data_IF_976026444760
#
_entry.id   IF_976026444760
#
_cell.length_a   1.000
_cell.length_b   1.000
_cell.length_c   1.000
_cell.angle_alpha   90.00
_cell.angle_beta   90.00
_cell.angle_gamma   90.00
#
_symmetry.space_group_name_H-M   'P 1'
#
loop_
_entity.id
_entity.type
_entity.pdbx_description
1 polymer ?
#
# COMPACT_ATOMS: atom_id res chain seq x y z
N UNK A 1 -1.64 -8.38 -24.66
CA UNK A 1 -0.77 -9.22 -24.19
C UNK A 1 -1.72 -9.13 -22.87
N UNK A 2 -1.89 -10.53 -22.36
CA UNK A 2 -2.38 -10.68 -21.27
C UNK A 2 -1.77 -10.24 -19.55
N UNK A 3 -2.54 -9.19 -18.96
CA UNK A 3 -2.58 -8.81 -17.68
C UNK A 3 -1.79 -9.57 -16.73
N UNK A 4 -2.11 -11.12 -16.91
CA UNK A 4 -1.06 -11.77 -16.04
C UNK A 4 0.70 -12.10 -16.42
N UNK A 5 0.65 -12.36 -17.86
CA UNK A 5 2.20 -12.34 -18.42
C UNK A 5 2.88 -11.06 -17.72
N UNK A 6 1.87 -9.72 -17.82
CA UNK A 6 2.86 -8.37 -17.19
C UNK A 6 3.70 -8.53 -15.88
N UNK A 7 2.59 -9.28 -15.20
CA UNK A 7 2.87 -9.34 -13.75
C UNK A 7 4.01 -10.52 -13.35
N UNK A 8 3.88 -11.36 -14.05
CA UNK A 8 3.91 -12.89 -13.26
C UNK A 8 5.74 -12.52 -13.30
N UNK A 9 6.28 -11.37 -13.39
CA UNK A 9 7.80 -11.54 -13.77
C UNK A 9 7.81 -10.74 -12.25
N UNK A 10 9.26 -11.15 -11.22
CA UNK A 10 9.49 -10.43 -9.92
C UNK A 10 9.80 -9.04 -10.13
N UNK A 11 9.32 -8.10 -9.60
CA UNK A 11 9.90 -6.64 -9.39
C UNK A 11 8.62 -5.79 -10.60
N UNK A 12 7.71 -6.85 -11.73
CA UNK A 12 6.80 -6.48 -12.15
C UNK A 12 6.23 -4.86 -11.67
N UNK A 13 5.03 -5.58 -10.32
CA UNK A 13 5.01 -4.09 -9.37
C UNK A 13 5.20 -3.95 -8.28
N UNK A 14 6.31 -2.92 -7.75
CA UNK A 14 6.53 -2.51 -6.68
C UNK A 14 5.97 -1.43 -5.52
N UNK A 15 5.83 -1.70 -4.59
CA UNK A 15 5.34 -0.65 -3.94
C UNK A 15 6.13 -0.17 -2.72
N UNK A 16 6.16 1.07 -2.36
CA UNK A 16 6.96 1.98 -1.80
C UNK A 16 6.58 2.45 -0.89
N UNK A 17 6.32 3.53 0.68
CA UNK A 17 6.42 4.61 1.15
C UNK A 17 7.08 5.60 1.34
N UNK A 18 6.16 6.86 0.61
CA UNK A 18 6.83 8.41 0.24
C UNK A 18 5.99 9.16 1.15
N UNK A 19 6.24 9.75 2.15
CA UNK A 19 5.99 10.90 2.49
C UNK A 19 4.35 11.09 2.64
N UNK A 20 4.23 9.14 3.30
CA UNK A 20 2.54 9.25 3.90
C UNK A 20 1.74 8.82 2.73
N UNK A 21 2.16 8.92 1.77
CA UNK A 21 1.56 8.17 0.71
C UNK A 21 2.28 6.41 0.29
N UNK A 22 1.49 5.57 -0.42
CA UNK A 22 1.80 3.85 -0.69
C UNK A 22 1.72 4.60 -2.45
N UNK A 23 3.15 4.45 -2.90
CA UNK A 23 3.20 4.45 -4.44
C UNK A 23 3.42 3.15 -4.85
N UNK A 24 2.57 2.71 -5.80
CA UNK A 24 2.74 1.61 -6.44
C UNK A 24 3.06 1.83 -7.86
N UNK A 25 4.48 1.37 -8.48
CA UNK A 25 4.97 1.51 -9.24
C UNK A 25 4.73 0.59 -10.55
N UNK A 26 4.78 0.44 -12.12
CA UNK A 26 3.93 0.01 -13.14
C UNK A 26 5.34 -0.28 -13.86
N UNK A 27 6.40 -1.14 -13.67
CA UNK A 27 7.39 -1.97 -14.42
C UNK A 27 6.92 -2.63 -14.89
N UNK A 28 5.88 -2.72 -15.72
CA UNK A 28 5.79 -3.71 -17.08
C UNK A 28 5.55 -2.49 -18.36
N UNK A 29 5.49 -3.41 -19.35
CA UNK A 29 4.99 -3.07 -20.19
C UNK A 29 3.44 -2.86 -20.71
N UNK A 30 2.98 -3.26 -19.86
CA UNK A 30 1.17 -3.17 -19.69
C UNK A 30 0.63 -1.93 -19.32
N UNK A 31 -0.48 -1.86 -19.42
CA UNK A 31 -1.14 -0.98 -18.63
C UNK A 31 -1.89 -1.58 -17.15
N UNK A 32 -2.06 -1.32 -15.92
CA UNK A 32 -2.41 -1.53 -15.01
C UNK A 32 -3.56 -1.11 -14.23
N UNK A 33 -4.92 -1.91 -14.63
CA UNK A 33 -5.94 -1.23 -13.96
C UNK A 33 -5.84 -1.98 -12.88
N UNK A 34 -5.27 -0.92 -11.62
CA UNK A 34 -5.41 -1.10 -10.21
C UNK A 34 -7.20 -1.09 -9.59
N UNK A 35 -7.55 -1.92 -9.41
CA UNK A 35 -8.86 -2.11 -8.39
C UNK A 35 -9.04 -1.44 -7.16
N UNK A 36 -7.72 -1.77 -6.31
CA UNK A 36 -7.52 -1.45 -5.09
C UNK A 36 -6.30 -1.79 -4.06
N UNK A 37 -6.48 -1.28 -3.16
CA UNK A 37 -5.09 -1.83 -2.35
C UNK A 37 -6.06 -2.35 -1.09
N UNK A 38 -4.79 -3.54 -0.55
CA UNK A 38 -5.42 -3.97 0.54
C UNK A 38 -4.29 -3.96 1.54
N UNK A 39 -4.06 -3.25 2.21
CA UNK A 39 -2.78 -2.66 3.64
C UNK A 39 -3.20 -3.55 4.85
N UNK A 40 -2.19 -3.72 5.15
CA UNK A 40 -2.00 -4.38 6.86
C UNK A 40 -1.12 -3.60 7.48
N UNK A 41 -1.90 -3.00 8.47
CA UNK A 41 -0.58 -2.38 9.20
C UNK A 41 -1.48 -2.58 10.72
N UNK A 42 -0.51 -2.05 11.66
CA UNK A 42 -1.20 -1.64 13.32
C UNK A 42 -1.33 -0.52 13.81
N UNK A 43 -2.21 -0.64 14.45
CA UNK A 43 -3.18 0.93 15.25
C UNK A 43 -2.38 0.62 16.58
N UNK A 44 -2.43 1.97 17.34
CA UNK A 44 -2.43 1.64 18.89
C UNK A 44 -3.74 2.41 19.01
N UNK A 45 -4.94 1.75 19.68
CA UNK A 45 -6.08 2.06 20.11
C UNK A 45 -5.77 2.32 22.13
N UNK A 46 -6.19 3.29 22.16
CA UNK A 46 -6.31 3.40 23.22
C UNK A 46 -7.43 2.74 24.39
N UNK A 47 -7.45 2.14 25.68
CA UNK A 47 -8.66 1.60 26.25
C UNK A 47 -8.71 2.66 27.54
N UNK A 48 -10.28 2.75 27.99
CA UNK A 48 -11.07 3.20 28.92
C UNK A 48 -11.76 2.16 29.58
N UNK A 49 -11.65 2.06 30.91
CA UNK A 49 -12.27 1.68 31.96
C UNK A 49 -13.41 2.26 32.29
N UNK A 50 -14.63 1.61 32.61
CA UNK A 50 -15.72 2.26 32.70
C UNK A 50 -15.83 3.40 33.80
N UNK A 51 -16.07 4.71 33.34
CA UNK A 51 -15.72 5.83 34.38
C UNK A 51 -14.76 6.84 34.52
N UNK A 52 -13.79 5.83 34.02
CA UNK A 52 -12.37 6.49 33.32
C UNK A 52 -12.28 7.83 32.40
N UNK A 53 -11.88 9.34 32.53
CA UNK A 53 -12.02 10.34 31.67
C UNK A 53 -10.46 9.86 30.59
N UNK A 54 -9.50 8.92 31.61
CA UNK A 54 -8.32 8.65 30.94
C UNK A 54 -7.95 7.62 30.82
N UNK A 55 -7.08 7.27 29.53
CA UNK A 55 -6.75 6.12 28.55
C UNK A 55 -6.14 5.09 29.99
N UNK A 56 -6.81 4.46 30.07
CA UNK A 56 -5.39 3.16 31.30
C UNK A 56 -4.73 2.61 30.39
N UNK A 57 -4.66 2.43 29.49
CA UNK A 57 -3.42 1.52 28.60
C UNK A 57 -3.83 2.09 27.14
N UNK A 58 -2.46 1.39 26.50
CA UNK A 58 -2.61 1.45 25.07
C UNK A 58 -2.56 0.09 24.36
N UNK A 59 -3.26 -0.70 23.53
CA UNK A 59 -3.17 -1.90 23.29
C UNK A 59 -3.00 -1.83 21.47
N UNK A 60 -2.13 -2.70 21.16
CA UNK A 60 -1.74 -2.61 19.99
C UNK A 60 -3.06 -3.46 18.78
N UNK A 61 -3.18 -2.99 17.46
CA UNK A 61 -4.08 -3.94 16.79
C UNK A 61 -3.77 -3.99 15.50
N UNK A 62 -3.50 -5.04 15.05
CA UNK A 62 -3.57 -5.53 13.38
C UNK A 62 -4.95 -5.01 13.04
N UNK A 63 -4.69 -4.34 11.64
CA UNK A 63 -5.85 -3.95 10.88
C UNK A 63 -5.46 -4.40 9.71
N UNK A 64 -6.68 -4.79 8.66
CA UNK A 64 -6.41 -4.78 7.45
C UNK A 64 -7.33 -4.02 6.75
N UNK A 65 -7.08 -2.86 6.40
CA UNK A 65 -7.98 -2.01 5.04
C UNK A 65 -7.62 -2.06 3.46
N UNK A 66 -9.10 -1.86 3.21
CA UNK A 66 -9.03 -2.14 1.53
C UNK A 66 -9.12 -1.29 1.10
N UNK A 67 -8.53 -0.25 0.36
CA UNK A 67 -8.94 0.92 -0.35
C UNK A 67 -9.04 0.99 -1.71
N UNK A 68 -10.45 1.31 -2.46
CA UNK A 68 -10.63 1.15 -3.72
C UNK A 68 -10.33 2.64 -4.19
N UNK A 69 -9.66 1.82 -5.37
CA UNK A 69 -9.43 3.00 -6.42
C UNK A 69 -9.22 3.37 -7.23
N UNK A 70 -9.73 2.33 -8.41
CA UNK A 70 -10.30 1.60 -9.72
C UNK A 70 -9.43 2.91 -10.59
N UNK A 71 -8.18 2.76 -10.55
CA UNK A 71 -6.82 3.58 -11.43
C UNK A 71 -6.82 2.65 -12.24
N UNK A 72 -6.48 3.91 -13.74
CA UNK A 72 -5.04 2.86 -14.66
C UNK A 72 -3.60 3.38 -14.48
N UNK A 73 -2.48 2.69 -14.45
CA UNK A 73 -1.50 3.06 -14.19
C UNK A 73 -0.91 3.11 -15.55
N UNK A 74 -0.21 3.48 -16.26
CA UNK A 74 0.51 3.50 -17.91
C UNK A 74 1.96 2.76 -17.76
N UNK A 75 2.55 2.22 -18.48
CA UNK A 75 3.77 1.44 -18.74
C UNK A 75 4.79 2.61 -18.12
N UNK A 76 5.87 2.39 -17.19
CA UNK A 76 6.47 2.93 -16.43
C UNK A 76 6.13 3.91 -15.92
N UNK A 77 4.89 4.22 -15.28
CA UNK A 77 4.18 5.50 -14.39
C UNK A 77 4.23 4.90 -12.83
N UNK A 78 3.60 5.49 -12.08
CA UNK A 78 3.11 5.36 -11.16
C UNK A 78 2.25 5.96 -10.43
N UNK A 79 1.62 5.22 -9.41
CA UNK A 79 0.06 5.50 -9.00
C UNK A 79 0.69 6.09 -7.22
N UNK A 80 0.41 6.87 -6.60
CA UNK A 80 0.38 7.64 -5.34
C UNK A 80 -1.28 7.42 -4.85
N UNK A 81 -1.02 7.09 -3.66
CA UNK A 81 -2.04 6.83 -2.94
C UNK A 81 -2.02 7.49 -1.44
N UNK A 82 -2.71 8.37 -0.66
CA UNK A 82 -2.40 8.88 0.46
C UNK A 82 -3.35 7.91 1.35
N UNK A 83 -2.29 7.88 2.43
CA UNK A 83 -2.98 6.72 3.47
C UNK A 83 -2.46 7.51 4.74
N UNK A 84 -1.62 8.37 4.97
CA UNK A 84 -1.07 9.19 6.31
C UNK A 84 -0.37 8.37 6.42
N UNK A 85 0.38 8.38 8.35
CA UNK A 85 1.03 7.98 8.59
C UNK A 85 1.43 6.63 8.68
N UNK A 86 2.64 6.06 7.79
CA UNK A 86 2.68 4.92 7.13
C UNK A 86 3.96 4.23 7.78
N UNK A 87 4.08 4.62 9.40
CA UNK A 87 5.25 3.86 10.26
C UNK A 87 4.92 2.39 10.73
N UNK A 88 3.37 2.59 11.27
CA UNK A 88 3.29 0.95 11.00
C UNK A 88 2.65 0.12 9.87
N UNK A 89 2.89 0.53 8.75
CA UNK A 89 2.33 -0.37 7.28
C UNK A 89 3.11 -2.02 7.59
N UNK A 90 2.57 -3.04 7.60
CA UNK A 90 3.41 -4.22 7.23
C UNK A 90 3.08 -4.37 6.67
N UNK A 91 2.60 -4.57 5.62
CA UNK A 91 2.14 -5.12 4.14
C UNK A 91 1.34 -4.21 3.27
N UNK A 92 1.57 -4.30 1.64
CA UNK A 92 0.53 -3.98 1.10
C UNK A 92 0.36 -4.99 -0.27
N UNK A 93 -1.16 -5.13 -0.67
CA UNK A 93 -1.65 -5.93 -1.82
C UNK A 93 -1.82 -5.49 -2.03
N UNK A 94 -1.41 -5.35 -3.66
CA UNK A 94 -1.88 -4.45 -4.98
C UNK A 94 -3.23 -5.30 -5.95
N UNK A 95 -4.40 -4.92 -5.96
CA UNK A 95 -5.01 -6.09 -6.91
C UNK A 95 -5.39 -4.92 -7.96
N UNK A 96 -5.29 -6.31 -8.75
CA UNK A 96 -5.04 -5.44 -10.35
C UNK A 96 -6.22 -6.33 -11.25
N UNK A 97 -6.76 -5.75 -12.26
CA UNK A 97 -8.15 -6.15 -12.96
C UNK A 97 -7.54 -6.22 -14.20
N UNK A 98 -8.17 -7.47 -15.06
CA UNK A 98 -8.19 -7.51 -16.76
C UNK A 98 -9.44 -6.91 -16.75
N UNK A 99 -9.37 -6.81 -18.43
CA UNK A 99 -10.39 -6.82 -19.43
C UNK A 99 -11.73 -7.03 -19.14
N UNK A 100 -11.56 -8.74 -18.62
CA UNK A 100 -12.33 -9.57 -18.18
C UNK A 100 -12.93 -9.73 -16.74
N UNK A 101 -12.52 -8.58 -16.33
CA UNK A 101 -13.03 -8.57 -14.69
C UNK A 101 -12.44 -9.44 -13.60
N UNK A 102 -11.57 -10.02 -14.09
CA UNK A 102 -10.38 -10.90 -13.40
C UNK A 102 -9.41 -10.39 -12.73
N UNK A 103 -9.40 -10.62 -11.25
CA UNK A 103 -8.40 -9.92 -10.62
C UNK A 103 -7.40 -10.65 -10.20
N UNK A 104 -6.22 -9.67 -10.38
CA UNK A 104 -4.85 -10.82 -9.69
C UNK A 104 -4.66 -10.22 -8.38
N UNK A 105 -3.92 -10.43 -7.46
CA UNK A 105 -3.56 -10.22 -5.76
C UNK A 105 -1.98 -10.44 -6.33
N UNK A 106 -1.40 -8.91 -6.12
CA UNK A 106 0.31 -8.60 -6.20
C UNK A 106 0.51 -8.62 -5.04
N UNK A 107 1.56 -9.37 -4.69
CA UNK A 107 2.40 -9.15 -2.61
C UNK A 107 3.83 -8.77 -3.35
N UNK A 108 3.65 -7.60 -3.37
CA UNK A 108 4.92 -6.96 -3.45
C UNK A 108 5.47 -6.78 -1.93
N UNK A 109 7.13 -6.81 -1.42
CA UNK A 109 7.64 -6.06 -0.16
C UNK A 109 7.65 -4.48 -0.37
N UNK A 110 7.30 -4.01 0.52
CA UNK A 110 7.63 -3.06 0.63
C UNK A 110 8.54 -2.12 0.96
N UNK A 111 9.57 -1.21 -0.14
CA UNK A 111 10.69 -0.74 -0.22
C UNK A 111 10.19 0.90 0.98
N UNK A 112 11.51 0.46 1.90
CA UNK A 112 10.92 2.21 3.05
C UNK A 112 11.97 2.72 2.41
N UNK A 113 11.93 3.99 1.62
CA UNK A 113 13.00 4.69 1.80
C UNK A 113 12.83 5.51 3.43
N UNK A 114 14.44 5.64 3.93
CA UNK A 114 15.16 6.18 5.11
C UNK A 114 15.39 7.36 3.82
N UNK A 115 14.65 8.76 4.71
CA UNK A 115 15.39 10.29 3.90
C UNK A 115 16.83 9.74 4.66
N UNK A 116 17.92 9.76 4.18
CA UNK A 116 18.80 10.07 5.31
C UNK A 116 18.92 11.87 4.90
N UNK A 117 18.95 12.17 6.47
CA UNK A 117 18.59 13.82 7.12
C UNK A 117 20.19 14.14 6.51
N UNK A 118 20.31 14.62 5.19
CA UNK A 118 21.50 15.53 5.05
C UNK A 118 21.32 16.62 5.34
N UNK A 119 21.75 16.54 6.67
CA UNK A 119 21.80 17.53 7.80
C UNK A 119 23.19 18.41 6.94
N UNK A 120 23.34 19.34 6.31
CA UNK A 120 24.44 20.21 5.94
C UNK A 120 24.00 21.39 5.97
N UNK A 121 23.75 22.72 6.78
CA UNK A 121 23.56 23.40 7.10
C UNK A 121 24.63 23.91 7.95
#
# INVERSE_FOLDING_TARGET
MSVEKCISKPGAVTVSLVEGYIQVNNNTPCHLHVKALEVEHTITTLVYEPGSIEPTKSAKRHIRERINVDAVIPPGDRLRIYFGPHENVDRVVVIVGDEYGREYRIVTPIVRFEEEEKGKE
#
